data_IF_390163907501
#
_entry.id   IF_390163907501
#
_cell.length_a   1.000
_cell.length_b   1.000
_cell.length_c   1.000
_cell.angle_alpha   90.00
_cell.angle_beta   90.00
_cell.angle_gamma   90.00
#
_symmetry.space_group_name_H-M   'P 1'
#
loop_
_entity.id
_entity.type
_entity.pdbx_description
1 polymer ?
#
# COMPACT_ATOMS: atom_id res chain seq x y z
N UNK A 1 -11.46 -17.26 17.41
CA UNK A 1 -12.12 -16.02 17.78
C UNK A 1 -11.57 -15.36 18.19
N UNK A 2 -10.96 -14.33 17.60
CA UNK A 2 -9.76 -12.97 18.05
C UNK A 2 -10.38 -11.92 18.23
N UNK A 3 -11.23 -11.31 18.66
CA UNK A 3 -11.83 -9.88 18.83
C UNK A 3 -10.80 -8.58 19.19
N UNK A 4 -10.07 -8.01 18.53
CA UNK A 4 -9.24 -6.92 18.40
C UNK A 4 -9.59 -5.97 19.98
N UNK A 5 -8.50 -7.23 21.15
CA UNK A 5 -8.85 -5.97 22.35
C UNK A 5 -7.55 -5.20 22.28
N UNK A 6 -7.48 -4.28 23.28
CA UNK A 6 -6.14 -3.47 23.11
C UNK A 6 -5.58 -4.19 24.43
N UNK A 7 -5.59 -5.49 25.08
CA UNK A 7 -4.06 -5.93 25.81
C UNK A 7 -3.45 -6.58 25.10
N UNK A 8 -3.74 -7.05 24.18
CA UNK A 8 -2.89 -8.23 23.49
C UNK A 8 -3.14 -8.22 21.46
N UNK A 9 -2.10 -7.74 21.04
CA UNK A 9 -2.73 -7.38 19.29
C UNK A 9 -1.72 -8.36 19.08
N UNK A 10 -1.73 -9.23 18.00
CA UNK A 10 -0.70 -10.03 17.56
C UNK A 10 -1.17 -9.59 15.56
N UNK A 11 0.03 -9.10 15.25
CA UNK A 11 0.33 -9.00 13.54
C UNK A 11 -0.30 -10.33 13.15
N UNK A 12 -0.43 -11.21 13.48
CA UNK A 12 -1.31 -12.30 12.58
C UNK A 12 -3.16 -11.55 12.57
N UNK A 13 -3.47 -11.11 13.27
CA UNK A 13 -4.52 -10.76 13.40
C UNK A 13 -5.14 -9.94 12.30
N UNK A 14 -3.99 -9.18 11.66
CA UNK A 14 -3.99 -8.18 10.49
C UNK A 14 -4.37 -9.07 9.04
N UNK A 15 -3.66 -10.43 8.97
CA UNK A 15 -3.62 -11.08 8.01
C UNK A 15 -4.79 -11.93 7.54
N UNK A 16 -6.10 -11.44 8.12
CA UNK A 16 -7.83 -11.96 8.58
C UNK A 16 -8.18 -11.28 7.23
N UNK A 17 -8.50 -12.28 6.03
CA UNK A 17 -9.14 -11.81 5.28
C UNK A 17 -10.44 -10.76 5.17
N UNK A 18 -10.65 -9.70 4.74
CA UNK A 18 -11.79 -8.78 4.57
C UNK A 18 -12.10 -8.75 6.36
N UNK A 19 -11.12 -8.40 7.27
CA UNK A 19 -11.92 -8.58 9.02
C UNK A 19 -10.55 -7.93 9.91
N UNK A 20 -10.13 -6.50 9.77
CA UNK A 20 -11.10 -5.83 8.95
C UNK A 20 -10.31 -5.13 7.93
N UNK A 21 -8.91 -5.46 7.54
CA UNK A 21 -8.03 -4.57 6.97
C UNK A 21 -7.28 -4.90 5.84
N UNK A 22 -7.12 -6.27 5.59
CA UNK A 22 -6.36 -7.42 4.50
C UNK A 22 -7.71 -7.06 3.48
N UNK A 23 -7.24 -7.19 2.54
CA UNK A 23 -8.10 -7.21 1.52
C UNK A 23 -7.67 -7.30 0.09
N UNK A 24 -8.19 -7.94 -1.08
CA UNK A 24 -7.79 -8.28 -2.67
C UNK A 24 -7.23 -6.75 -3.39
N UNK A 25 -6.52 -7.38 -4.29
CA UNK A 25 -5.84 -6.46 -5.29
C UNK A 25 -4.54 -5.44 -4.63
N UNK A 26 -4.20 -5.87 -3.12
CA UNK A 26 -3.12 -5.18 -2.40
C UNK A 26 -1.57 -5.20 -3.48
N UNK A 27 -0.72 -4.47 -3.07
CA UNK A 27 0.24 -3.61 -4.07
C UNK A 27 0.96 -4.61 -4.03
N UNK A 28 1.68 -5.37 -2.84
CA UNK A 28 2.55 -6.34 -3.11
C UNK A 28 2.47 -7.91 -2.59
N UNK A 29 1.26 -8.03 -2.66
CA UNK A 29 0.52 -9.25 -1.45
C UNK A 29 -0.23 -9.92 -2.99
N UNK A 30 -0.36 -11.02 -2.76
CA UNK A 30 -1.38 -11.84 -3.53
C UNK A 30 -2.78 -12.17 -2.93
N UNK A 31 -3.88 -12.02 -3.83
CA UNK A 31 -5.20 -12.16 -2.90
C UNK A 31 -5.41 -13.64 -2.33
N UNK A 32 -6.15 -13.50 -1.12
CA UNK A 32 -6.37 -14.72 -0.55
C UNK A 32 -6.92 -15.98 -0.85
N UNK A 33 -7.54 -15.71 -2.14
CA UNK A 33 -8.46 -16.62 -2.92
C UNK A 33 -6.78 -17.94 -3.45
N UNK A 34 -5.69 -17.23 -3.82
CA UNK A 34 -4.62 -17.84 -4.12
C UNK A 34 -3.80 -18.78 -3.19
N UNK A 35 -4.27 -18.93 -1.65
CA UNK A 35 -3.71 -19.46 -1.00
C UNK A 35 -2.38 -18.76 -0.48
N UNK A 36 -1.56 -17.77 -0.89
CA UNK A 36 -0.46 -17.37 -0.39
C UNK A 36 -0.61 -16.57 0.66
N UNK A 37 0.32 -16.89 1.55
CA UNK A 37 0.37 -16.55 2.89
C UNK A 37 0.69 -14.63 3.10
N UNK A 38 -0.66 -14.18 3.48
CA UNK A 38 -0.48 -12.50 3.22
C UNK A 38 0.65 -11.63 3.93
N UNK A 39 0.93 -12.35 5.07
CA UNK A 39 2.35 -11.72 5.59
C UNK A 39 3.58 -11.41 4.63
N UNK A 40 3.93 -12.17 3.94
CA UNK A 40 4.71 -12.49 3.05
C UNK A 40 4.42 -11.52 1.72
N UNK A 41 5.58 -10.86 1.20
CA UNK A 41 5.50 -10.12 -0.34
C UNK A 41 5.53 -11.25 -1.28
N UNK A 42 4.72 -11.14 -2.59
CA UNK A 42 5.03 -11.64 -3.78
C UNK A 42 6.30 -11.08 -4.69
N UNK A 43 6.71 -11.50 -5.00
CA UNK A 43 8.17 -11.46 -5.60
C UNK A 43 8.05 -10.79 -7.17
N UNK A 44 7.09 -11.14 -7.74
CA UNK A 44 6.55 -10.45 -9.05
C UNK A 44 5.63 -9.04 -9.12
N UNK A 45 4.79 -9.25 -7.96
CA UNK A 45 4.18 -8.00 -8.04
C UNK A 45 4.71 -6.73 -7.25
N UNK A 46 6.35 -6.97 -6.86
CA UNK A 46 7.03 -5.75 -6.43
C UNK A 46 7.98 -5.74 -7.64
N UNK A 47 8.27 -6.35 -8.54
CA UNK A 47 9.06 -5.99 -10.03
C UNK A 47 8.13 -5.40 -10.58
N UNK A 48 6.52 -5.63 -10.39
CA UNK A 48 5.66 -5.39 -11.37
C UNK A 48 5.64 -3.54 -10.76
N UNK A 49 5.19 -3.74 -9.40
CA UNK A 49 5.66 -2.41 -8.90
C UNK A 49 6.90 -1.19 -9.17
N UNK A 50 7.76 -1.87 -8.86
CA UNK A 50 9.22 -1.35 -9.37
C UNK A 50 9.48 -0.89 -10.80
N UNK A 51 8.88 -2.20 -11.61
CA UNK A 51 8.56 -1.60 -13.26
C UNK A 51 8.14 -0.11 -13.67
N UNK A 52 6.99 0.22 -12.82
CA UNK A 52 6.68 1.28 -13.10
C UNK A 52 7.27 2.91 -13.07
N UNK A 53 8.17 2.56 -11.63
CA UNK A 53 8.87 3.49 -11.53
C UNK A 53 10.56 3.50 -12.29
N UNK A 54 10.59 3.27 -13.76
CA UNK A 54 11.82 2.93 -14.44
C UNK A 54 12.18 4.24 -14.65
N UNK A 55 11.59 5.55 -14.68
CA UNK A 55 12.55 6.86 -14.57
C UNK A 55 13.05 7.24 -13.00
N UNK A 56 13.08 6.08 -12.05
CA UNK A 56 13.46 6.40 -10.87
C UNK A 56 12.72 6.45 -9.98
N UNK A 57 11.41 7.05 -10.04
CA UNK A 57 10.36 7.25 -8.97
C UNK A 57 9.13 6.65 -9.00
N UNK A 58 7.96 6.44 -8.54
CA UNK A 58 6.92 5.95 -8.56
C UNK A 58 6.27 6.87 -7.65
N UNK A 59 5.04 7.44 -8.56
CA UNK A 59 4.18 9.38 -8.38
C UNK A 59 2.96 8.18 -8.23
N UNK A 60 1.61 9.21 -8.47
CA UNK A 60 0.62 8.94 -8.12
C UNK A 60 -0.16 8.28 -9.03
N UNK A 61 0.10 8.77 -10.41
CA UNK A 61 0.00 7.84 -12.10
C UNK A 61 0.09 6.65 -11.70
N UNK A 62 1.40 6.52 -11.13
CA UNK A 62 2.03 5.20 -11.15
C UNK A 62 0.82 4.01 -10.20
N UNK A 63 1.00 4.65 -8.76
CA UNK A 63 0.57 3.50 -7.88
C UNK A 63 -1.26 4.06 -8.26
N UNK A 64 -1.74 4.29 -9.49
CA UNK A 64 -3.18 3.75 -9.80
C UNK A 64 -3.34 3.24 -10.79
N UNK A 65 -2.07 2.92 -11.81
CA UNK A 65 -2.16 2.03 -12.61
C UNK A 65 -1.71 0.79 -12.51
N UNK A 66 -1.26 0.42 -11.32
CA UNK A 66 -0.99 -0.91 -10.10
C UNK A 66 -2.11 -1.37 -9.57
N UNK A 67 -2.82 -0.26 -9.19
CA UNK A 67 -4.22 -0.94 -8.25
C UNK A 67 -4.84 -1.11 -9.54
N UNK A 68 -5.03 -0.25 -10.85
CA UNK A 68 -6.01 -0.61 -11.82
C UNK A 68 -5.82 -1.88 -12.47
N UNK A 69 -4.39 -2.38 -12.71
CA UNK A 69 -4.10 -3.96 -13.05
C UNK A 69 -4.20 -4.72 -12.02
N UNK A 70 -4.41 -4.67 -10.95
CA UNK A 70 -4.49 -5.39 -9.82
C UNK A 70 -5.92 -5.62 -9.91
N UNK A 71 -6.82 -4.77 -10.02
CA UNK A 71 -7.88 -4.87 -9.96
C UNK A 71 -8.78 -6.07 -11.07
N UNK A 72 -7.99 -5.68 -12.27
CA UNK A 72 -8.03 -6.32 -13.39
C UNK A 72 -7.81 -7.68 -13.39
N UNK A 73 -6.85 -7.88 -13.09
CA UNK A 73 -6.06 -9.50 -12.46
C UNK A 73 -7.14 -10.14 -11.72
N UNK A 74 -7.37 -9.13 -10.43
CA UNK A 74 -8.43 -10.37 -9.54
C UNK A 74 -9.97 -10.64 -10.20
N UNK A 75 -10.47 -9.27 -10.88
CA UNK A 75 -11.79 -9.63 -11.59
C UNK A 75 -11.63 -10.79 -12.56
N UNK A 76 -10.18 -10.74 -13.04
CA UNK A 76 -10.11 -11.83 -14.15
C UNK A 76 -9.92 -13.43 -13.00
N UNK A 77 -9.26 -13.74 -12.07
CA UNK A 77 -8.62 -14.73 -12.06
C UNK A 77 -8.91 -15.42 -10.30
N UNK A 78 -9.44 -14.22 -9.72
CA UNK A 78 -10.02 -14.90 -8.30
C UNK A 78 -11.58 -14.84 -8.47
N UNK A 79 -12.68 -15.64 -8.59
CA UNK A 79 -13.42 -16.03 -8.56
C UNK A 79 -14.86 -15.58 -7.13
N UNK A 80 -13.80 -15.25 -5.90
CA UNK A 80 -14.14 -14.57 -4.73
C UNK A 80 -13.77 -12.82 -4.82
N UNK A 81 -13.43 -12.20 -5.66
CA UNK A 81 -12.33 -11.43 -5.47
C UNK A 81 -13.47 -10.12 -4.88
N UNK A 82 -13.47 -9.66 -3.92
CA UNK A 82 -14.29 -8.32 -3.35
C UNK A 82 -13.08 -6.68 -3.41
N UNK A 83 -13.38 -6.18 -4.55
CA UNK A 83 -13.04 -4.86 -3.85
C UNK A 83 -14.48 -3.49 -3.89
N UNK A 84 -15.33 -3.71 -3.03
CA UNK A 84 -16.26 -3.06 -2.23
C UNK A 84 -15.18 -1.78 -1.66
N UNK A 85 -16.52 -0.90 -1.16
CA UNK A 85 -16.31 0.10 -0.82
C UNK A 85 -15.30 0.32 0.31
N UNK A 86 -15.25 -0.28 1.55
CA UNK A 86 -14.35 -0.43 2.62
C UNK A 86 -12.39 -0.85 1.80
N UNK A 87 -12.79 -2.35 1.13
CA UNK A 87 -11.10 -2.29 0.61
C UNK A 87 -10.65 -1.79 -0.41
N UNK A 88 -11.72 -1.17 -1.08
CA UNK A 88 -11.12 -0.12 -2.46
C UNK A 88 -10.96 1.08 -1.56
N UNK A 89 -11.54 1.54 -0.41
CA UNK A 89 -10.99 2.53 0.38
C UNK A 89 -9.50 2.88 1.24
N UNK A 90 -9.38 1.45 1.64
CA UNK A 90 -8.22 1.05 2.39
C UNK A 90 -6.76 0.94 1.54
N UNK A 91 -7.17 0.21 -0.11
CA UNK A 91 -6.18 0.06 -0.92
C UNK A 91 -5.73 1.33 -1.28
N UNK A 92 -6.62 2.26 -1.45
CA UNK A 92 -5.90 3.32 -2.21
C UNK A 92 -5.44 4.60 -0.62
N UNK A 93 -5.94 4.19 0.43
CA UNK A 93 -5.11 5.00 1.58
C UNK A 93 -3.73 4.26 2.10
N UNK A 94 -3.69 2.96 1.60
CA UNK A 94 -2.22 2.48 1.77
C UNK A 94 -1.43 3.41 0.71
N UNK A 95 -1.76 3.07 -0.67
CA UNK A 95 -1.01 3.97 -1.78
C UNK A 95 -0.76 5.01 -1.06
N UNK A 96 -1.56 5.97 -0.77
CA UNK A 96 -1.01 7.74 -0.58
C UNK A 96 -0.21 7.17 1.02
N UNK A 97 -0.73 6.59 1.67
CA UNK A 97 0.10 5.99 2.39
C UNK A 97 1.77 6.27 2.63
N UNK A 98 1.94 5.11 1.61
CA UNK A 98 3.02 4.77 0.86
C UNK A 98 3.67 6.20 0.15
N UNK A 99 3.20 6.54 -0.73
CA UNK A 99 3.59 8.00 -1.46
C UNK A 99 4.21 8.89 0.01
N UNK A 100 3.10 9.45 0.33
CA UNK A 100 3.43 10.16 1.20
C UNK A 100 4.41 9.85 2.39
N UNK A 101 4.82 8.65 2.92
CA UNK A 101 5.60 8.31 3.79
C UNK A 101 7.19 8.59 3.45
N UNK A 102 7.32 7.53 2.11
CA UNK A 102 8.40 7.84 1.09
C UNK A 102 8.81 8.60 -0.18
N UNK A 103 7.73 9.29 0.05
CA UNK A 103 7.91 10.64 -0.94
C UNK A 103 8.60 12.18 -1.21
N UNK A 104 9.34 12.18 0.07
CA UNK A 104 10.37 13.56 0.32
C UNK A 104 9.05 14.75 0.87
N UNK A 105 9.89 15.64 0.64
CA UNK A 105 8.81 16.98 0.50
C UNK A 105 7.41 17.41 0.19
N UNK A 106 7.40 16.37 -1.34
CA UNK A 106 6.41 16.74 -2.23
C UNK A 106 5.16 15.82 -1.90
N UNK A 107 5.65 14.40 -1.06
CA UNK A 107 4.58 13.69 -0.69
C UNK A 107 3.74 13.03 -2.00
N UNK A 108 4.25 13.15 -3.37
CA UNK A 108 3.18 13.13 -4.36
C UNK A 108 4.46 11.73 -5.03
N UNK A 109 5.91 11.72 -4.94
CA UNK A 109 6.40 10.82 -5.80
C UNK A 109 7.39 10.41 -4.71
N UNK A 110 7.77 9.14 -4.63
CA UNK A 110 8.77 7.76 -3.92
C UNK A 110 9.49 7.68 -4.89
N UNK A 111 11.04 8.12 -4.41
CA UNK A 111 12.34 7.15 -4.98
C UNK A 111 12.07 5.35 -5.20
N UNK A 112 12.40 5.00 -6.15
CA UNK A 112 12.17 3.60 -6.68
C UNK A 112 13.01 2.86 -5.61
N UNK A 113 14.14 3.40 -5.34
CA UNK A 113 15.46 3.05 -4.28
C UNK A 113 14.63 3.11 -2.79
N UNK A 114 13.71 3.55 -2.76
CA UNK A 114 13.45 3.62 -0.96
C UNK A 114 12.01 2.53 -1.77
N UNK A 115 11.06 2.86 -2.43
CA UNK A 115 10.13 1.73 -2.42
C UNK A 115 10.42 0.65 -2.34
N UNK A 116 11.66 -0.31 -2.92
CA UNK A 116 12.14 -1.51 -3.30
C UNK A 116 12.79 -1.78 -1.44
N UNK A 117 13.76 -0.90 -1.16
CA UNK A 117 14.37 -1.53 0.70
C UNK A 117 13.50 -1.38 1.07
N UNK A 118 12.04 -0.67 1.29
CA UNK A 118 11.12 -1.35 2.39
C UNK A 118 9.93 -2.20 1.88
N UNK A 119 9.61 -2.77 0.64
CA UNK A 119 8.98 -3.60 0.14
C UNK A 119 9.74 -4.89 0.16
N UNK A 120 11.76 -5.26 -0.27
CA UNK A 120 12.11 -5.96 0.36
C UNK A 120 12.23 -6.53 1.47
N UNK A 121 13.05 -5.39 2.03
CA UNK A 121 13.78 -5.55 2.96
C UNK A 121 13.32 -5.38 4.46
N UNK A 122 11.40 -4.67 4.38
CA UNK A 122 11.29 -4.14 5.27
C UNK A 122 11.73 -3.03 6.31
N UNK A 123 12.92 -2.06 5.82
CA UNK A 123 13.61 -1.67 6.54
C UNK A 123 13.91 -0.05 6.07
N UNK A 124 14.21 0.81 6.78
CA UNK A 124 14.27 1.96 6.80
C UNK A 124 15.65 2.48 6.20
N UNK A 125 15.94 3.10 4.79
CA UNK A 125 16.83 3.59 4.23
C UNK A 125 17.97 4.43 5.45
N UNK A 126 19.11 4.33 5.35
CA UNK A 126 19.85 5.01 6.23
C UNK A 126 20.16 6.42 5.60
N UNK A 127 19.82 7.64 6.14
CA UNK A 127 19.82 9.14 5.88
C UNK A 127 18.61 9.38 5.56
N UNK A 128 17.66 8.33 6.12
CA UNK A 128 16.05 9.23 5.94
C UNK A 128 15.68 10.54 7.17
N UNK A 129 15.14 11.58 6.71
CA UNK A 129 15.14 12.41 7.54
C UNK A 129 12.87 12.26 7.41
N UNK A 130 12.71 11.99 8.81
CA UNK A 130 11.48 12.03 8.97
C UNK A 130 10.52 12.95 8.67
N UNK A 131 9.41 12.94 7.67
CA UNK A 131 8.40 14.17 7.25
C UNK A 131 8.33 14.83 8.56
N UNK A 132 8.81 16.20 8.57
CA UNK A 132 8.62 16.79 9.21
C UNK A 132 7.29 17.56 10.12
N UNK A 133 6.52 17.18 9.42
CA UNK A 133 4.83 17.16 10.18
C UNK A 133 4.21 15.72 10.10
N UNK A 134 3.46 15.40 11.48
CA UNK A 134 2.60 14.45 11.72
C UNK A 134 1.98 14.24 10.27
N UNK A 135 1.81 12.69 9.86
CA UNK A 135 0.95 12.88 8.73
C UNK A 135 -0.38 11.99 9.44
N UNK A 136 -1.15 13.32 8.81
CA UNK A 136 -2.16 13.08 9.13
C UNK A 136 -3.48 12.63 7.52
N UNK A 137 -4.61 11.87 7.42
CA UNK A 137 -5.10 11.62 6.13
C UNK A 137 -6.36 13.04 6.58
N UNK A 138 -6.74 13.81 5.81
CA UNK A 138 -7.20 15.15 6.23
C UNK A 138 -6.92 16.62 5.63
N UNK A 139 -7.36 17.28 4.55
CA UNK A 139 -7.97 18.57 4.38
C UNK A 139 -6.26 19.34 4.22
N UNK A 140 -5.73 19.72 3.14
CA UNK A 140 -5.49 21.22 2.87
C UNK A 140 -6.66 22.23 2.69
N UNK A 141 -6.30 22.68 4.14
CA UNK A 141 -6.60 24.40 4.10
C UNK A 141 -5.98 24.81 3.09
N UNK A 142 -6.44 25.27 2.15
CA UNK A 142 -6.33 25.99 1.15
C UNK A 142 -6.59 27.37 1.87
N UNK A 143 -5.26 28.58 1.98
CA UNK A 143 -5.44 30.03 2.56
C UNK A 143 -5.83 30.42 1.57
N UNK A 144 -6.84 30.49 1.93
CA UNK A 144 -7.50 32.13 0.85
C UNK A 144 -6.40 33.29 0.84
N UNK A 145 -6.23 33.74 0.18
CA UNK A 145 -5.39 35.19 0.31
C UNK A 145 -6.43 35.89 0.29
N UNK A 146 -7.49 36.75 1.46
CA UNK A 146 -8.10 37.65 0.98
C UNK A 146 -6.73 39.16 0.98
#
# INVERSE_FOLDING_TARGET
MGTLSPAVFDMNDLSKHNDPIEHDASQARSDSYFGEDPAFVTPNLINDVLSYGSDGQIDVNDVAKIQSARIGYGQQYNPTFDFSATPAFIARAEAALFLRAFGGQNGNSCKTSFASTFFVQITFFAGRIRVRSCLAFGRSRQQLKT
#
